data_IF_507589566932
#
_entry.id   IF_507589566932
#
_cell.length_a   1.000
_cell.length_b   1.000
_cell.length_c   1.000
_cell.angle_alpha   90.00
_cell.angle_beta   90.00
_cell.angle_gamma   90.00
#
_symmetry.space_group_name_H-M   'P 1'
#
loop_
_entity.id
_entity.type
_entity.pdbx_description
1 polymer ?
#
# COMPACT_ATOMS: atom_id res chain seq x y z
N UNK A 1 -22.56 20.23 17.24
CA UNK A 1 -21.53 19.77 16.15
C UNK A 1 -20.24 20.31 16.38
N UNK A 2 -18.97 19.94 17.26
CA UNK A 2 -17.79 20.43 18.12
C UNK A 2 -17.09 19.90 16.27
N UNK A 3 -16.30 20.85 15.72
CA UNK A 3 -15.59 21.07 14.57
C UNK A 3 -13.98 20.78 14.60
N UNK A 4 -13.54 19.32 14.47
CA UNK A 4 -12.60 19.12 13.74
C UNK A 4 -11.14 20.56 13.72
N UNK A 5 -10.64 20.91 14.15
CA UNK A 5 -9.50 21.26 13.63
C UNK A 5 -8.82 20.49 13.12
N UNK A 6 -8.46 20.60 11.71
CA UNK A 6 -7.25 19.89 10.97
C UNK A 6 -6.11 20.83 11.10
N UNK A 7 -5.15 20.68 12.12
CA UNK A 7 -3.79 21.05 11.45
C UNK A 7 -3.12 20.65 10.18
N UNK A 8 -3.06 21.89 9.75
CA UNK A 8 -2.26 21.81 8.28
C UNK A 8 -1.35 20.12 8.58
N UNK A 9 -1.42 19.08 7.34
CA UNK A 9 -0.17 18.34 7.25
C UNK A 9 1.37 19.13 6.89
N UNK A 10 1.91 18.91 7.54
CA UNK A 10 3.67 19.47 6.92
C UNK A 10 3.49 19.14 5.29
N UNK A 11 3.90 19.95 5.07
CA UNK A 11 4.47 20.31 3.98
C UNK A 11 5.21 18.59 2.87
N UNK A 12 4.72 18.49 1.43
CA UNK A 12 4.95 17.05 0.84
C UNK A 12 5.93 16.84 1.56
N UNK A 13 6.63 15.65 2.07
CA UNK A 13 8.21 14.61 2.07
C UNK A 13 8.91 15.04 0.59
N UNK A 14 10.27 15.53 0.76
CA UNK A 14 11.20 15.66 -0.42
C UNK A 14 10.83 14.10 -1.27
N UNK A 15 10.14 14.34 -2.40
CA UNK A 15 10.11 12.83 -3.24
C UNK A 15 12.07 12.61 -3.34
N UNK A 16 12.52 13.34 -3.42
CA UNK A 16 13.94 12.46 -3.74
C UNK A 16 14.87 12.05 -2.79
N UNK A 17 14.42 11.92 -1.54
CA UNK A 17 14.66 11.58 -0.14
C UNK A 17 15.35 10.31 -0.35
N UNK A 18 16.19 9.69 0.40
CA UNK A 18 16.79 8.15 0.03
C UNK A 18 16.08 6.97 0.77
N UNK A 19 15.90 5.92 0.12
CA UNK A 19 15.36 4.91 0.77
C UNK A 19 15.07 4.63 2.50
N UNK A 20 16.29 4.99 3.15
CA UNK A 20 16.40 5.17 4.52
C UNK A 20 15.47 6.24 5.55
N UNK A 21 15.25 7.36 4.83
CA UNK A 21 14.36 8.83 4.90
C UNK A 21 12.58 8.24 5.05
N UNK A 22 12.74 7.34 3.69
CA UNK A 22 11.44 6.93 3.09
C UNK A 22 10.86 6.13 4.14
N UNK A 23 11.62 4.56 4.69
CA UNK A 23 11.59 3.91 5.55
C UNK A 23 11.31 4.59 6.31
N UNK A 24 11.55 5.62 7.23
CA UNK A 24 11.64 6.48 8.67
C UNK A 24 10.21 6.85 8.44
N UNK A 25 10.04 7.67 7.71
CA UNK A 25 8.57 8.11 7.13
C UNK A 25 7.25 7.22 7.42
N UNK A 26 7.92 6.12 6.37
CA UNK A 26 6.40 4.68 6.84
C UNK A 26 6.35 4.11 8.68
N UNK A 27 8.07 4.44 9.23
CA UNK A 27 7.65 3.80 10.59
C UNK A 27 7.02 4.47 11.39
N UNK A 28 6.89 6.22 11.17
CA UNK A 28 6.55 7.52 11.90
C UNK A 28 4.84 6.62 11.42
N UNK A 29 4.42 6.57 10.14
CA UNK A 29 2.92 6.57 10.00
C UNK A 29 2.48 5.35 10.67
N UNK A 30 3.20 4.05 10.44
CA UNK A 30 2.66 3.20 11.00
C UNK A 30 1.36 3.10 12.44
N UNK A 31 1.62 3.75 13.46
CA UNK A 31 0.91 3.88 14.30
C UNK A 31 0.02 4.57 14.04
N UNK A 32 -0.57 5.56 13.50
CA UNK A 32 -1.99 5.85 12.99
C UNK A 32 -2.60 5.23 11.95
N UNK A 33 -2.29 3.83 11.74
CA UNK A 33 -3.04 3.16 10.66
C UNK A 33 -3.53 1.98 11.94
N UNK A 34 -4.89 1.77 12.04
CA UNK A 34 -5.37 0.62 12.71
C UNK A 34 -5.05 -0.62 11.69
N UNK A 35 -4.12 -1.54 12.02
CA UNK A 35 -4.12 -2.68 11.01
C UNK A 35 -5.09 -3.19 11.86
N UNK A 36 -6.08 -3.65 11.01
CA UNK A 36 -7.12 -5.15 11.42
C UNK A 36 -6.60 -5.90 11.55
N UNK A 37 -7.25 -6.81 13.30
CA UNK A 37 -6.53 -7.91 13.90
C UNK A 37 -6.65 -8.81 13.11
N UNK A 38 -5.46 -9.18 12.58
CA UNK A 38 -5.12 -10.44 11.56
C UNK A 38 -4.76 -11.53 12.15
N UNK A 39 -5.94 -12.43 12.44
CA UNK A 39 -6.10 -13.52 13.48
C UNK A 39 -4.89 -14.78 12.25
N UNK A 40 -4.59 -15.91 13.14
CA UNK A 40 -3.61 -16.88 12.28
C UNK A 40 -4.35 -16.78 10.86
N UNK A 41 -3.88 -17.03 10.19
CA UNK A 41 -4.38 -17.19 8.14
C UNK A 41 -4.23 -18.44 8.33
N UNK A 42 -4.91 -19.37 8.80
CA UNK A 42 -4.91 -21.04 8.14
C UNK A 42 -4.95 -21.61 6.70
N UNK A 43 -4.33 -23.11 6.70
CA UNK A 43 -4.24 -23.22 5.98
C UNK A 43 -5.44 -23.50 4.94
N UNK A 44 -5.60 -23.14 3.60
CA UNK A 44 -7.14 -23.57 2.93
C UNK A 44 -6.83 -24.85 1.93
N UNK A 45 -7.72 -25.38 1.67
CA UNK A 45 -7.90 -26.53 0.53
C UNK A 45 -7.22 -25.88 -0.91
N UNK A 46 -6.59 -26.09 -1.43
CA UNK A 46 -5.91 -25.25 -2.90
C UNK A 46 -7.25 -25.56 -3.81
N UNK A 47 -8.47 -25.77 -3.58
CA UNK A 47 -9.94 -25.90 -4.12
C UNK A 47 -10.79 -24.45 -3.80
N UNK A 48 -10.12 -23.61 -2.82
CA UNK A 48 -10.54 -22.27 -2.02
C UNK A 48 -9.53 -21.29 -3.07
N UNK A 49 -8.08 -21.43 -3.23
CA UNK A 49 -7.66 -20.56 -4.05
C UNK A 49 -8.02 -20.29 -5.30
N UNK A 50 -9.09 -19.49 -5.45
CA UNK A 50 -9.37 -18.86 -6.43
C UNK A 50 -8.35 -17.89 -7.40
N UNK A 51 -8.15 -18.15 -8.62
CA UNK A 51 -7.21 -17.38 -9.49
C UNK A 51 -7.59 -16.20 -9.50
N UNK A 52 -7.33 -14.90 -10.07
CA UNK A 52 -7.54 -13.85 -10.63
C UNK A 52 -7.42 -13.83 -12.28
N UNK A 53 -8.11 -13.85 -12.78
CA UNK A 53 -8.17 -13.31 -14.59
C UNK A 53 -8.49 -12.24 -14.42
N UNK A 54 -7.46 -11.77 -15.18
CA UNK A 54 -6.59 -10.59 -15.57
C UNK A 54 -7.36 -9.74 -17.16
N UNK A 55 -8.52 -9.36 -17.49
CA UNK A 55 -8.86 -9.60 -19.09
C UNK A 55 -7.23 -8.50 -19.50
N UNK A 56 -6.80 -9.05 -21.13
CA UNK A 56 -5.65 -8.50 -21.05
C UNK A 56 -5.52 -6.75 -21.47
N UNK A 57 -6.64 -5.97 -21.70
CA UNK A 57 -6.92 -5.09 -21.88
C UNK A 57 -6.31 -4.39 -20.67
N UNK A 58 -6.49 -4.61 -19.80
CA UNK A 58 -6.04 -3.88 -18.05
C UNK A 58 -4.35 -4.73 -18.20
N UNK A 59 -4.19 -5.74 -18.46
CA UNK A 59 -2.88 -6.35 -18.41
C UNK A 59 -1.60 -5.34 -19.26
N UNK A 60 -2.40 -4.58 -20.59
CA UNK A 60 -1.48 -3.94 -21.66
C UNK A 60 -1.44 -2.85 -20.84
N UNK A 61 -2.05 -2.36 -19.85
CA UNK A 61 -1.99 -0.93 -19.19
C UNK A 61 -0.31 -0.98 -18.33
N UNK A 62 0.21 -2.08 -18.13
CA UNK A 62 1.42 -2.18 -17.65
C UNK A 62 2.95 -2.39 -18.11
N UNK A 63 2.65 -2.41 -19.80
CA UNK A 63 3.36 -2.63 -20.73
C UNK A 63 4.48 -1.37 -20.88
N UNK A 64 4.17 -0.15 -20.27
CA UNK A 64 5.26 0.86 -19.98
C UNK A 64 5.43 0.89 -18.54
N UNK A 65 5.59 0.09 -17.87
CA UNK A 65 5.60 0.09 -16.56
C UNK A 65 6.81 -0.96 -16.72
N UNK A 66 7.84 -1.11 -17.10
CA UNK A 66 9.24 -2.45 -17.42
C UNK A 66 9.99 -1.85 -16.35
N UNK A 67 10.22 -0.79 -15.33
CA UNK A 67 10.86 -0.58 -14.54
C UNK A 67 10.78 -1.54 -13.34
N UNK A 68 9.10 -1.84 -13.30
CA UNK A 68 8.61 -2.71 -12.04
C UNK A 68 8.66 -4.23 -12.09
N UNK A 69 9.20 -4.94 -13.39
CA UNK A 69 8.30 -6.00 -13.12
C UNK A 69 9.63 -6.85 -14.66
N UNK A 70 10.93 -7.85 -13.82
CA UNK A 70 11.24 -8.79 -14.34
C UNK A 70 11.29 -9.74 -13.05
#
# INVERSE_FOLDING_TARGET
MTNHTVHAAPGPADPEGDLASLRGDCARMAPHWAAPDRGSRRPVPPSRIHGVDVPASSARLLEAMSDYGD
#
